data_IF_715267038297
#
_entry.id   IF_715267038297
#
_cell.length_a   1.000
_cell.length_b   1.000
_cell.length_c   1.000
_cell.angle_alpha   90.00
_cell.angle_beta   90.00
_cell.angle_gamma   90.00
#
_symmetry.space_group_name_H-M   'P 1'
#
loop_
_entity.id
_entity.type
_entity.pdbx_description
1 polymer ?
#
# COMPACT_ATOMS: atom_id res chain seq x y z
N UNK A 1 11.71 -19.02 8.77
CA UNK A 1 10.45 -19.01 7.53
C UNK A 1 10.69 -17.47 7.01
N UNK A 2 11.61 -17.12 6.25
CA UNK A 2 11.74 -16.00 5.43
C UNK A 2 11.02 -15.09 4.34
N UNK A 3 10.66 -14.14 4.76
CA UNK A 3 9.97 -12.66 4.20
C UNK A 3 11.43 -12.14 3.47
N UNK A 4 11.03 -12.66 2.04
CA UNK A 4 11.61 -11.63 0.93
C UNK A 4 11.15 -10.18 0.26
N UNK A 5 11.94 -9.41 0.82
CA UNK A 5 11.03 -7.81 -0.06
C UNK A 5 12.09 -7.19 -0.94
N UNK A 6 11.91 -7.23 -2.27
CA UNK A 6 13.08 -6.89 -3.04
C UNK A 6 12.37 -5.65 -3.38
N UNK A 7 12.97 -4.07 -3.06
CA UNK A 7 12.23 -2.72 -3.45
C UNK A 7 13.60 -2.16 -4.84
N UNK A 8 12.26 -2.18 -6.05
CA UNK A 8 12.94 -1.62 -6.85
C UNK A 8 12.76 -0.53 -7.22
N UNK A 9 12.22 0.60 -6.32
CA UNK A 9 12.10 2.00 -6.27
C UNK A 9 11.53 2.37 -5.46
N UNK A 10 12.39 3.41 -4.85
CA UNK A 10 12.24 4.57 -3.73
C UNK A 10 11.98 5.76 -4.35
N UNK A 11 11.16 6.38 -4.33
CA UNK A 11 10.92 7.80 -4.85
C UNK A 11 10.28 8.45 -3.80
N UNK A 12 11.36 9.02 -3.18
CA UNK A 12 11.24 10.18 -1.82
C UNK A 12 10.65 11.49 -2.55
N UNK A 13 9.50 11.84 -2.29
CA UNK A 13 8.73 12.99 -2.53
C UNK A 13 8.51 13.64 -4.29
N UNK A 14 7.65 13.49 -4.88
CA UNK A 14 7.34 13.93 -6.36
C UNK A 14 6.26 14.77 -5.93
N UNK A 15 6.56 16.33 -5.20
CA UNK A 15 4.97 16.99 -5.32
C UNK A 15 5.28 17.46 -6.50
N UNK A 16 4.34 16.91 -7.30
CA UNK A 16 3.66 17.55 -8.82
C UNK A 16 2.56 18.73 -8.47
N UNK A 17 2.41 19.94 -9.27
CA UNK A 17 2.02 20.89 -8.83
C UNK A 17 0.80 20.58 -9.42
N UNK A 18 -0.57 20.61 -8.26
CA UNK A 18 -1.61 20.76 -8.24
C UNK A 18 -2.63 18.78 -8.27
N UNK A 19 -1.59 18.34 -7.24
CA UNK A 19 -1.58 16.82 -7.19
C UNK A 19 -1.78 16.00 -5.66
N UNK A 20 -1.66 17.02 -5.06
CA UNK A 20 -0.96 17.35 -3.16
C UNK A 20 0.08 16.51 -3.05
N UNK A 21 0.56 16.26 -1.96
CA UNK A 21 1.89 15.81 -1.55
C UNK A 21 1.79 14.55 -1.53
N UNK A 22 3.01 13.83 -2.49
CA UNK A 22 3.13 12.36 -2.46
C UNK A 22 4.24 12.07 -1.20
N UNK A 23 3.90 11.30 -0.29
CA UNK A 23 4.39 11.44 0.76
C UNK A 23 5.96 10.36 0.87
N UNK A 24 5.11 9.38 0.32
CA UNK A 24 6.16 8.14 0.12
C UNK A 24 5.57 7.33 -1.08
N UNK A 25 6.18 6.93 -2.19
CA UNK A 25 5.88 5.46 -3.14
C UNK A 25 6.32 4.53 -3.28
N UNK A 26 6.01 3.72 -2.99
CA UNK A 26 7.60 2.70 -2.86
C UNK A 26 6.93 1.80 -3.85
N UNK A 27 7.94 0.99 -4.96
CA UNK A 27 7.51 -0.30 -5.31
C UNK A 27 8.50 -1.00 -5.19
N UNK A 28 7.71 -2.49 -4.81
CA UNK A 28 8.13 -3.46 -4.56
C UNK A 28 7.65 -4.76 -4.98
N UNK A 29 8.41 -5.88 -4.40
CA UNK A 29 7.99 -7.34 -4.78
C UNK A 29 8.14 -8.18 -3.58
N UNK A 30 6.59 -8.92 -3.53
CA UNK A 30 6.54 -9.33 -2.31
C UNK A 30 6.26 -10.55 -2.62
N UNK A 31 7.24 -11.81 -1.91
CA UNK A 31 7.09 -13.02 -1.83
C UNK A 31 7.49 -13.77 -0.53
N UNK A 32 5.77 -14.23 -0.40
CA UNK A 32 5.94 -14.89 1.22
C UNK A 32 5.07 -16.22 0.80
N UNK A 33 5.66 -17.31 0.87
CA UNK A 33 5.38 -18.81 0.42
C UNK A 33 4.98 -18.94 -0.50
N UNK A 34 3.30 -19.26 -0.58
CA UNK A 34 2.72 -18.93 -2.12
C UNK A 34 2.08 -17.85 -3.08
N UNK A 35 2.61 -16.98 -2.22
CA UNK A 35 1.92 -15.15 -2.50
C UNK A 35 3.06 -14.73 -3.16
N UNK A 36 2.89 -14.03 -4.41
CA UNK A 36 4.01 -13.37 -5.01
C UNK A 36 3.23 -12.55 -5.90
N UNK A 37 3.45 -11.44 -4.96
CA UNK A 37 2.89 -9.59 -6.05
C UNK A 37 3.80 -8.99 -6.36
N UNK A 38 3.12 -7.90 -7.42
CA UNK A 38 4.36 -6.58 -7.48
C UNK A 38 3.20 -5.86 -6.43
N UNK A 39 3.41 -4.97 -5.74
CA UNK A 39 2.99 -3.68 -4.44
C UNK A 39 3.15 -2.32 -5.14
N UNK A 40 2.43 -1.26 -5.41
CA UNK A 40 2.76 0.02 -5.33
C UNK A 40 1.99 0.39 -4.05
N UNK A 41 3.27 0.85 -2.99
CA UNK A 41 2.48 1.62 -1.67
C UNK A 41 2.59 2.96 -1.63
N UNK A 42 1.14 3.77 -1.48
CA UNK A 42 1.80 4.91 -1.93
C UNK A 42 0.44 6.04 0.03
N UNK A 43 1.35 6.86 0.85
CA UNK A 43 1.12 7.62 1.76
C UNK A 43 0.31 8.71 1.13
N UNK A 44 -1.12 9.01 2.12
CA UNK A 44 -1.75 10.55 1.35
C UNK A 44 -2.17 11.05 3.26
N UNK A 45 -0.93 12.42 3.21
CA UNK A 45 -1.36 13.10 4.87
C UNK A 45 -2.59 14.13 4.57
N UNK A 46 -2.63 14.49 3.19
CA UNK A 46 -4.18 15.46 3.22
C UNK A 46 -4.83 14.99 2.22
N UNK A 47 -6.29 15.27 2.27
CA UNK A 47 -7.14 14.74 1.29
C UNK A 47 -6.71 15.36 -0.11
N UNK A 48 -6.38 14.56 -1.06
CA UNK A 48 -6.52 14.82 -2.23
C UNK A 48 -7.53 15.35 -3.27
N UNK A 49 -6.69 15.83 -4.21
CA UNK A 49 -8.28 16.05 -4.87
C UNK A 49 -8.96 15.54 -5.79
N UNK A 50 -9.46 15.63 -6.79
CA UNK A 50 -10.87 14.59 -7.26
C UNK A 50 -9.86 13.45 -8.24
N UNK A 51 -8.62 13.18 -7.97
CA UNK A 51 -7.85 12.59 -9.12
C UNK A 51 -7.12 11.35 -8.26
N UNK A 52 -7.78 11.29 -7.11
CA UNK A 52 -6.78 10.01 -6.18
C UNK A 52 -7.41 8.57 -6.81
N UNK A 53 -8.73 8.52 -6.98
CA UNK A 53 -9.07 7.31 -7.54
C UNK A 53 -8.58 6.97 -9.33
N UNK A 54 -8.41 7.69 -9.57
CA UNK A 54 -7.80 7.41 -10.95
C UNK A 54 -6.25 7.39 -11.05
N UNK A 55 -5.88 7.85 -9.95
CA UNK A 55 -4.68 8.22 -9.46
C UNK A 55 -3.71 6.11 -9.33
N UNK A 56 -4.89 5.95 -8.22
CA UNK A 56 -5.04 4.58 -8.17
C UNK A 56 -5.72 3.51 -9.24
N UNK A 57 -5.90 3.89 -9.96
CA UNK A 57 -6.12 2.84 -11.20
C UNK A 57 -5.31 2.62 -12.32
N UNK A 58 -4.32 4.21 -12.37
CA UNK A 58 -3.29 4.32 -13.18
C UNK A 58 -2.09 3.80 -12.83
N UNK A 59 -1.90 3.20 -11.22
CA UNK A 59 -0.42 2.64 -10.91
C UNK A 59 -1.17 1.27 -10.72
N UNK A 60 -2.36 1.00 -10.58
CA UNK A 60 -2.51 -0.40 -10.73
C UNK A 60 -1.95 -1.10 -12.37
N UNK A 61 -2.80 -0.25 -13.11
CA UNK A 61 -2.93 -0.79 -14.85
C UNK A 61 -0.94 -0.52 -15.17
N UNK A 62 -0.58 0.42 -14.88
CA UNK A 62 1.02 0.73 -15.23
C UNK A 62 1.98 -0.49 -14.48
N UNK A 63 1.60 -1.13 -13.40
CA UNK A 63 1.97 -2.31 -12.60
C UNK A 63 2.01 -3.32 -13.48
N UNK A 64 0.81 -3.49 -13.64
CA UNK A 64 0.47 -4.55 -14.76
C UNK A 64 1.06 -4.69 -16.58
N UNK A 65 0.94 -3.54 -16.72
CA UNK A 65 1.48 -3.72 -18.21
C UNK A 65 3.16 -3.55 -17.68
N UNK A 66 3.62 -3.23 -16.68
CA UNK A 66 5.40 -3.06 -16.49
C UNK A 66 5.63 -5.01 -16.53
N UNK A 67 5.31 -5.30 -16.34
CA UNK A 67 5.40 -6.70 -16.16
C UNK A 67 5.72 -7.50 -17.62
N UNK A 68 5.00 -7.04 -18.76
CA UNK A 68 5.28 -7.25 -20.11
C UNK A 68 7.08 -7.59 -20.48
N UNK A 69 7.50 -8.10 -20.95
CA UNK A 69 8.86 -8.23 -21.18
C UNK A 69 9.86 -8.70 -19.93
N UNK A 70 9.08 -8.15 -18.88
CA UNK A 70 9.74 -8.79 -17.64
C UNK A 70 9.91 -10.21 -16.71
N UNK A 71 8.58 -10.04 -16.62
CA UNK A 71 7.66 -11.83 -16.00
C UNK A 71 7.73 -12.37 -17.13
N UNK A 72 6.56 -11.88 -18.08
CA UNK A 72 6.45 -13.05 -19.58
C UNK A 72 6.53 -12.03 -20.52
N UNK A 73 7.18 -13.17 -21.61
CA UNK A 73 6.96 -12.97 -22.89
C UNK A 73 6.05 -13.37 -23.75
N UNK A 74 6.08 -12.71 -25.10
CA UNK A 74 4.81 -13.37 -26.13
C UNK A 74 3.18 -12.80 -25.67
N UNK A 75 2.57 -13.99 -26.18
CA UNK A 75 1.03 -13.27 -25.88
C UNK A 75 0.27 -14.00 -24.22
N UNK A 76 1.17 -14.85 -23.79
CA UNK A 76 0.66 -15.77 -22.94
C UNK A 76 0.50 -14.82 -21.30
N UNK A 77 -0.63 -14.29 -21.85
CA UNK A 77 -0.49 -13.30 -20.38
C UNK A 77 -1.55 -13.82 -18.92
N UNK A 78 -1.73 -15.20 -18.68
CA UNK A 78 -1.59 -16.08 -17.96
C UNK A 78 -0.81 -15.86 -16.93
N UNK A 79 0.60 -15.84 -17.39
CA UNK A 79 1.64 -15.40 -16.36
C UNK A 79 1.57 -14.11 -15.52
N UNK A 80 0.51 -12.96 -15.91
CA UNK A 80 1.00 -12.22 -15.57
C UNK A 80 0.74 -12.13 -13.65
N UNK A 81 1.87 -11.43 -13.20
CA UNK A 81 1.11 -11.84 -11.49
C UNK A 81 0.13 -11.30 -11.08
N UNK A 82 -0.16 -11.02 -9.79
CA UNK A 82 -1.52 -10.20 -9.02
C UNK A 82 -0.03 -9.04 -8.91
N UNK A 83 -1.14 -7.57 -8.86
CA UNK A 83 -0.58 -6.38 -8.17
C UNK A 83 -1.24 -5.77 -7.47
N UNK A 84 -0.74 -5.56 -6.55
CA UNK A 84 -1.69 -4.33 -5.68
C UNK A 84 -0.87 -2.81 -5.50
N UNK A 85 -2.19 -2.27 -5.86
CA UNK A 85 -2.17 -0.22 -5.41
C UNK A 85 -2.55 -0.27 -4.16
N UNK A 86 -1.66 0.02 -3.30
CA UNK A 86 -2.10 0.26 -1.81
C UNK A 86 -1.86 1.67 -1.53
N UNK A 87 -3.13 2.48 -0.40
CA UNK A 87 -2.82 3.59 -0.26
C UNK A 87 -3.43 3.93 1.10
N UNK A 88 -2.52 4.25 1.90
CA UNK A 88 -2.47 5.12 3.45
C UNK A 88 -3.24 6.34 3.58
N UNK A 89 -4.05 6.52 3.84
CA UNK A 89 -5.27 7.46 3.84
C UNK A 89 -5.38 7.94 5.01
N UNK A 90 -4.31 8.76 5.75
CA UNK A 90 -3.91 9.19 7.12
C UNK A 90 -4.72 10.20 7.40
N UNK A 91 -5.72 11.06 6.93
CA UNK A 91 -6.50 12.26 6.99
C UNK A 91 -8.08 11.45 7.45
N UNK A 92 -8.11 10.23 7.27
CA UNK A 92 -9.36 9.69 7.49
C UNK A 92 -9.67 9.70 9.09
N UNK A 93 -11.35 10.09 9.60
CA UNK A 93 -11.75 9.87 10.54
C UNK A 93 -12.07 9.04 11.04
N UNK A 94 -11.87 7.45 10.66
CA UNK A 94 -11.91 5.99 11.09
C UNK A 94 -10.76 5.32 10.62
N UNK A 95 -11.06 4.32 11.05
CA UNK A 95 -10.04 3.27 10.50
C UNK A 95 -10.51 2.09 9.59
N UNK A 96 -10.32 2.05 8.44
CA UNK A 96 -10.64 0.85 7.49
C UNK A 96 -9.94 0.39 6.72
N UNK A 97 -10.47 -0.87 6.21
CA UNK A 97 -9.37 -1.36 4.63
C UNK A 97 -10.62 -1.76 3.98
N UNK A 98 -10.46 -1.07 2.75
CA UNK A 98 -11.32 -1.09 1.21
C UNK A 98 -10.52 -2.12 0.41
N UNK A 99 -10.96 -3.04 -0.53
CA UNK A 99 -10.93 -3.66 -1.61
C UNK A 99 -11.53 -3.03 -2.71
N UNK A 100 -11.32 -2.41 -3.90
CA UNK A 100 -11.96 -2.02 -4.99
C UNK A 100 -12.27 -3.00 -5.81
N UNK A 101 -13.16 -3.77 -6.10
CA UNK A 101 -13.50 -4.77 -6.71
C UNK A 101 -14.25 -3.99 -8.25
N UNK A 102 -13.61 -4.94 -9.16
CA UNK A 102 -14.06 -4.55 -10.73
C UNK A 102 -15.55 -4.92 -10.80
N UNK A 103 -16.62 -3.76 -10.95
CA UNK A 103 -18.45 -4.41 -11.29
C UNK A 103 -18.00 -4.97 -12.58
N UNK A 104 -18.55 -6.30 -13.10
CA UNK A 104 -19.20 -6.32 -14.28
C UNK A 104 -20.62 -6.00 -14.84
N UNK A 105 -20.87 -5.68 -15.65
CA UNK A 105 -22.33 -5.12 -15.94
C UNK A 105 -23.19 -5.51 -16.85
N UNK A 106 -23.87 -6.44 -17.35
CA UNK A 106 -24.69 -6.80 -18.50
C UNK A 106 -25.28 -6.23 -18.65
N UNK A 107 -24.96 -5.36 -19.98
CA UNK A 107 -26.17 -4.35 -20.80
C UNK A 107 -27.20 -4.96 -21.86
N UNK A 108 -26.86 -6.06 -22.40
CA UNK A 108 -27.34 -7.40 -22.85
C UNK A 108 -27.29 -8.59 -22.70
N UNK A 109 -28.48 -9.48 -22.98
CA UNK A 109 -28.46 -10.68 -22.76
C UNK A 109 -28.15 -11.46 -21.83
N UNK A 110 -27.71 -12.53 -21.72
CA UNK A 110 -27.22 -13.40 -20.48
C UNK A 110 -25.50 -13.99 -20.21
N UNK A 111 -24.94 -13.65 -20.07
CA UNK A 111 -23.32 -13.81 -19.37
C UNK A 111 -23.11 -14.83 -17.81
N UNK A 112 -22.81 -16.17 -18.17
CA UNK A 112 -23.20 -17.12 -17.10
C UNK A 112 -21.73 -17.40 -16.04
N UNK A 113 -20.65 -17.46 -17.02
CA UNK A 113 -19.54 -17.07 -17.01
C UNK A 113 -18.74 -15.79 -16.43
N UNK A 114 -19.91 -14.39 -15.80
CA UNK A 114 -19.17 -13.12 -15.69
C UNK A 114 -18.24 -13.11 -14.44
N UNK A 115 -19.08 -14.41 -13.51
CA UNK A 115 -18.54 -14.64 -12.01
C UNK A 115 -17.46 -14.45 -12.00
N UNK A 116 -16.85 -15.28 -12.64
CA UNK A 116 -15.77 -16.48 -12.52
C UNK A 116 -14.25 -15.23 -13.23
N UNK A 117 -13.98 -14.28 -13.47
CA UNK A 117 -13.64 -13.09 -14.10
C UNK A 117 -12.17 -13.02 -12.85
N UNK A 118 -11.25 -13.25 -12.22
CA UNK A 118 -10.25 -13.39 -11.39
C UNK A 118 -9.44 -11.62 -12.27
N UNK A 119 -9.48 -10.57 -11.79
CA UNK A 119 -8.69 -8.98 -12.13
C UNK A 119 -7.40 -9.38 -11.27
N UNK A 120 -6.32 -9.52 -12.00
CA UNK A 120 -4.88 -9.26 -11.64
C UNK A 120 -4.85 -7.93 -10.60
N UNK A 121 -5.56 -6.86 -10.77
CA UNK A 121 -5.04 -5.65 -10.47
C UNK A 121 -5.76 -5.49 -9.23
N UNK A 122 -5.68 -5.12 -8.29
CA UNK A 122 -6.19 -5.03 -6.85
C UNK A 122 -5.93 -3.21 -5.88
N UNK A 123 -6.83 -2.55 -6.13
CA UNK A 123 -6.78 -1.13 -5.41
C UNK A 123 -6.92 -1.73 -3.61
N UNK A 124 -6.59 -0.92 -2.90
CA UNK A 124 -6.67 -1.38 -1.54
C UNK A 124 -6.39 -0.02 -0.94
N UNK A 125 -7.59 0.17 -0.41
CA UNK A 125 -7.30 1.71 0.48
C UNK A 125 -7.08 1.60 2.01
N UNK A 126 -6.53 1.69 2.48
CA UNK A 126 -6.13 1.97 4.01
C UNK A 126 -6.24 3.23 4.38
N UNK A 127 -7.83 3.92 5.55
CA UNK A 127 -8.20 4.63 5.98
C UNK A 127 -7.44 4.50 7.40
N UNK A 128 -6.53 5.49 8.01
CA UNK A 128 -6.12 5.35 9.42
C UNK A 128 -7.09 7.09 9.89
N UNK A 129 -6.79 6.53 11.35
CA UNK A 129 -7.79 7.68 11.91
C UNK A 129 -6.31 8.34 12.48
N UNK A 130 -5.51 9.30 12.64
CA UNK A 130 -4.46 9.64 12.76
C UNK A 130 -4.87 10.49 14.35
N UNK A 131 -5.76 10.91 14.37
CA UNK A 131 -6.45 12.24 15.34
C UNK A 131 -5.89 11.32 17.03
N UNK A 132 -7.45 10.24 16.73
CA UNK A 132 -7.79 9.07 18.15
C UNK A 132 -6.22 8.46 18.44
N UNK A 133 -6.32 7.95 20.26
CA UNK A 133 -5.34 7.24 20.28
C UNK A 133 -5.56 5.71 20.22
N UNK A 134 -4.41 5.02 19.69
CA UNK A 134 -4.83 4.03 19.10
C UNK A 134 -4.80 2.73 20.36
N UNK A 135 -4.87 2.82 21.68
CA UNK A 135 -5.11 1.69 22.63
C UNK A 135 -6.07 0.82 21.74
N UNK A 136 -7.31 1.17 21.67
CA UNK A 136 -8.23 -0.11 21.29
C UNK A 136 -8.23 -0.42 19.96
N UNK A 137 -7.16 -0.41 19.40
CA UNK A 137 -7.29 -0.29 17.72
C UNK A 137 -6.89 -1.97 17.30
N UNK A 138 -6.92 -2.28 16.39
CA UNK A 138 -6.19 -3.61 15.58
C UNK A 138 -4.60 -3.50 15.58
N UNK A 139 -4.09 -4.29 15.80
CA UNK A 139 -2.83 -4.24 16.02
C UNK A 139 -1.78 -3.31 14.70
N UNK A 140 -2.46 -3.71 13.41
CA UNK A 140 -2.15 -3.45 12.12
C UNK A 140 -2.27 -1.51 12.47
N UNK A 141 -3.73 -1.15 12.15
CA UNK A 141 -3.64 0.10 13.06
C UNK A 141 -3.07 0.69 14.03
N UNK A 142 -2.94 0.47 15.01
CA UNK A 142 -1.85 0.68 16.52
C UNK A 142 -0.65 0.99 15.62
N UNK A 143 0.14 0.05 15.12
CA UNK A 143 1.18 0.36 14.21
C UNK A 143 1.74 0.86 13.54
N UNK A 144 0.82 1.15 12.24
CA UNK A 144 1.05 2.41 11.54
C UNK A 144 0.76 3.67 12.08
N UNK A 145 -0.08 4.14 13.27
CA UNK A 145 0.22 5.32 13.88
C UNK A 145 1.12 5.42 14.84
N UNK A 146 1.80 4.12 15.50
CA UNK A 146 2.73 4.67 16.11
C UNK A 146 4.24 5.05 14.66
N UNK A 147 4.07 4.10 13.72
CA UNK A 147 5.37 4.19 12.77
C UNK A 147 4.80 5.56 11.72
N UNK A 148 3.93 6.33 12.06
CA UNK A 148 3.81 7.32 10.69
C UNK A 148 3.29 8.82 11.73
N UNK A 149 3.07 8.89 12.85
CA UNK A 149 2.45 10.02 14.11
C UNK A 149 3.49 10.98 13.89
N UNK A 150 3.51 12.13 13.57
CA UNK A 150 5.26 13.18 13.79
C UNK A 150 4.87 13.87 15.35
N UNK A 151 4.12 13.59 15.82
CA UNK A 151 3.88 14.33 17.42
C UNK A 151 4.86 13.74 18.41
N UNK A 152 4.84 12.49 18.19
CA UNK A 152 5.22 11.13 18.84
C UNK A 152 7.14 11.14 18.99
N UNK A 153 8.03 11.44 19.92
CA UNK A 153 8.90 11.52 19.80
C UNK A 153 9.76 9.69 19.57
N UNK A 154 10.53 10.08 18.93
CA UNK A 154 11.40 8.86 18.07
C UNK A 154 11.48 7.57 19.31
N UNK A 155 12.02 7.81 20.47
CA UNK A 155 12.35 7.11 21.89
C UNK A 155 10.92 6.30 22.12
N UNK A 156 9.93 6.60 22.26
CA UNK A 156 8.51 6.32 22.70
C UNK A 156 7.89 5.84 21.56
N UNK A 157 8.08 6.31 19.80
CA UNK A 157 8.04 5.07 18.86
C UNK A 157 8.57 3.80 19.20
N UNK A 158 9.86 4.02 19.04
CA UNK A 158 10.39 2.60 19.41
C UNK A 158 10.19 1.64 20.29
N UNK A 159 9.66 2.48 21.46
CA UNK A 159 9.07 1.43 22.23
C UNK A 159 7.98 0.88 22.03
N UNK A 160 6.81 1.70 21.68
CA UNK A 160 5.57 1.50 21.25
C UNK A 160 5.41 -0.12 20.26
N UNK A 161 6.16 0.10 19.20
CA UNK A 161 6.54 -0.70 18.31
C UNK A 161 6.71 -2.12 18.61
N UNK A 162 8.01 -2.06 19.82
CA UNK A 162 8.75 -3.05 20.24
C UNK A 162 7.78 -3.44 21.61
N UNK A 163 6.78 -3.31 22.30
CA UNK A 163 5.93 -3.78 23.19
C UNK A 163 4.63 -3.94 23.11
N UNK A 164 4.19 -3.05 22.03
CA UNK A 164 2.40 -3.29 21.75
C UNK A 164 2.56 -4.02 20.24
N UNK A 165 3.52 -3.58 18.97
CA UNK A 165 3.52 -4.79 17.81
C UNK A 165 4.14 -5.65 17.50
N UNK A 166 5.21 -6.15 18.41
CA UNK A 166 6.30 -7.17 18.57
C UNK A 166 7.09 -6.91 17.20
N UNK A 167 7.19 -5.13 17.37
CA UNK A 167 8.31 -5.26 16.37
C UNK A 167 9.98 -5.67 17.09
N UNK A 168 11.00 -6.64 16.82
CA UNK A 168 11.90 -6.87 16.92
C UNK A 168 13.30 -5.67 16.68
N UNK A 169 13.12 -4.36 17.13
CA UNK A 169 13.68 -3.01 16.61
C UNK A 169 15.15 -3.00 16.95
N UNK A 170 15.79 -3.57 16.16
CA UNK A 170 17.71 -3.55 16.55
C UNK A 170 18.16 -2.61 16.47
N UNK A 171 19.41 -2.13 17.15
CA UNK A 171 20.25 -1.21 17.55
C UNK A 171 20.20 -0.32 16.12
N UNK A 172 20.75 -0.40 14.65
CA UNK A 172 21.13 -0.08 13.62
C UNK A 172 19.42 0.83 13.00
N UNK A 173 18.34 0.30 13.32
CA UNK A 173 17.18 1.19 13.17
C UNK A 173 17.05 2.31 14.40
N UNK A 174 17.20 1.91 15.59
CA UNK A 174 17.56 2.63 16.73
C UNK A 174 18.24 3.96 16.26
N UNK A 175 19.80 4.12 15.91
CA UNK A 175 20.11 4.75 15.55
C UNK A 175 19.74 6.02 14.28
N UNK A 176 19.40 5.25 13.35
CA UNK A 176 18.69 5.59 11.79
C UNK A 176 17.67 6.38 12.83
N UNK A 177 16.95 5.95 13.62
CA UNK A 177 15.58 6.86 13.90
C UNK A 177 16.05 7.92 14.98
N UNK A 178 16.99 7.84 15.43
CA UNK A 178 17.27 9.12 16.51
C UNK A 178 17.84 9.96 15.49
N UNK A 179 18.58 9.96 14.36
CA UNK A 179 19.29 10.49 13.47
C UNK A 179 18.62 11.61 12.56
N UNK A 180 16.98 10.96 12.25
CA UNK A 180 15.82 12.16 11.81
C UNK A 180 15.99 13.22 12.14
N UNK A 181 16.70 13.89 12.16
CA UNK A 181 15.89 15.43 12.13
C UNK A 181 15.40 15.92 10.89
#
# INVERSE_FOLDING_TARGET
MGLLIRTSQLNTELAEINVGVIYLDLLFELHVRDFHAWINLEIQRNKPDDLIYTRMEFYASRLISSQKNRVFTGTDYHQIMDVYSIWLLLYEDSDYITVSPRKTEILFGKADHINDVKYRSNIINVGVDMKTNPVDRNPFFKMIYYLLSETMEPAEKIRKLDEECGFQINKSCIERMKNME
#
